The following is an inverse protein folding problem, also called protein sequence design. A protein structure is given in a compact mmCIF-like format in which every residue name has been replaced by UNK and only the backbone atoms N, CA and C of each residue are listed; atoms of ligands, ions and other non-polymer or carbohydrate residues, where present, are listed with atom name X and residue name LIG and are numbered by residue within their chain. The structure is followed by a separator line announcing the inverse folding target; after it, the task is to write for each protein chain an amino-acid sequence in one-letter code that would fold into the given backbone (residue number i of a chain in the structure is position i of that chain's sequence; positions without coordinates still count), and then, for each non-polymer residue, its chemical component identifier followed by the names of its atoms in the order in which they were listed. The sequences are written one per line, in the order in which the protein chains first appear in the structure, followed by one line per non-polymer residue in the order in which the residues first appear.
data_IF_640613560352
#
_entry.id   IF_640613560352
#
_cell.length_a   1.000
_cell.length_b   1.000
_cell.length_c   1.000
_cell.angle_alpha   90.00
_cell.angle_beta   90.00
_cell.angle_gamma   90.00
#
_symmetry.space_group_name_H-M   'P 1'
#
loop_
_entity.id
_entity.type
_entity.pdbx_description
1 polymer ?
#
# COMPACT_ATOMS: atom_id res chain seq x y z
N UNK A 1 -35.81 -7.40 -8.79
CA UNK A 1 -34.56 -7.72 -9.22
C UNK A 1 -34.58 -9.39 -8.31
N UNK A 2 -34.27 -10.14 -8.94
CA UNK A 2 -34.62 -11.47 -9.44
C UNK A 2 -33.43 -12.28 -8.30
N UNK A 3 -32.03 -11.84 -8.94
CA UNK A 3 -30.59 -12.03 -8.33
C UNK A 3 -30.56 -11.88 -7.16
N UNK A 4 -31.33 -10.84 -6.60
CA UNK A 4 -30.33 -9.99 -5.61
C UNK A 4 -31.71 -10.36 -3.71
N UNK A 5 -30.52 -11.29 -3.24
CA UNK A 5 -31.15 -11.77 -1.47
C UNK A 5 -31.75 -10.76 -1.15
N UNK A 6 -32.62 -10.02 -1.16
CA UNK A 6 -32.75 -8.85 0.04
C UNK A 6 -32.73 -8.70 1.49
N UNK A 7 -32.60 -9.86 1.75
CA UNK A 7 -32.27 -10.26 3.45
C UNK A 7 -31.18 -9.90 3.98
N UNK A 8 -29.77 -9.84 3.35
CA UNK A 8 -28.80 -9.32 3.12
C UNK A 8 -28.45 -7.81 2.75
N UNK A 9 -29.36 -7.15 1.97
CA UNK A 9 -29.40 -5.64 1.46
C UNK A 9 -29.47 -4.90 2.68
N UNK A 10 -28.57 -4.18 2.80
CA UNK A 10 -28.27 -3.66 4.12
C UNK A 10 -28.53 -1.80 2.89
N UNK A 11 -29.29 -0.63 3.78
CA UNK A 11 -29.30 0.35 3.49
C UNK A 11 -28.04 1.22 3.67
N UNK A 12 -27.57 1.88 3.22
CA UNK A 12 -26.49 2.53 3.09
C UNK A 12 -26.83 3.35 4.15
N UNK A 13 -26.07 3.19 4.99
CA UNK A 13 -26.08 4.24 6.43
C UNK A 13 -24.79 5.00 6.42
N UNK A 14 -25.25 6.87 6.12
CA UNK A 14 -24.43 7.64 5.75
C UNK A 14 -23.83 8.00 7.42
N UNK A 15 -24.82 7.55 8.23
CA UNK A 15 -23.86 8.32 9.89
C UNK A 15 -22.88 7.22 9.78
N UNK A 16 -23.13 6.14 9.21
CA UNK A 16 -21.80 5.11 8.95
C UNK A 16 -20.30 5.67 8.29
N UNK A 17 -20.48 6.76 7.00
CA UNK A 17 -19.42 7.08 6.73
C UNK A 17 -18.87 8.50 7.56
N UNK A 18 -19.45 8.47 8.51
CA UNK A 18 -18.71 9.80 9.51
C UNK A 18 -18.54 8.94 10.43
N UNK A 19 -16.83 9.77 10.86
CA UNK A 19 -16.91 9.02 12.04
C UNK A 19 -17.23 9.00 13.30
N UNK A 20 -17.63 7.90 14.25
CA UNK A 20 -18.16 7.39 15.20
C UNK A 20 -17.24 7.52 16.11
N UNK A 21 -16.14 7.27 16.33
CA UNK A 21 -15.49 7.43 16.81
C UNK A 21 -13.87 8.36 16.35
N UNK A 22 -13.60 9.41 16.90
CA UNK A 22 -12.10 9.49 16.55
C UNK A 22 -10.80 8.65 17.02
N UNK A 23 -9.92 8.56 16.76
CA UNK A 23 -8.48 7.88 17.03
C UNK A 23 -7.50 8.85 17.02
N UNK A 24 -7.08 8.88 18.72
CA UNK A 24 -6.24 9.77 18.79
C UNK A 24 -5.08 9.77 18.86
N UNK A 25 -4.48 8.31 18.06
CA UNK A 25 -3.39 8.33 17.51
C UNK A 25 -2.77 9.03 16.29
N UNK A 26 -1.74 8.88 15.88
CA UNK A 26 -1.16 9.68 14.69
C UNK A 26 -1.39 8.56 13.53
N UNK A 27 -2.05 9.11 11.93
CA UNK A 27 -1.93 7.89 11.13
C UNK A 27 -0.59 7.41 10.95
N UNK A 28 -0.67 5.67 10.67
CA UNK A 28 0.71 4.92 10.86
C UNK A 28 0.35 4.62 9.03
N UNK A 29 1.75 5.33 8.43
CA UNK A 29 2.31 4.95 7.28
C UNK A 29 3.21 4.20 7.14
N UNK A 30 3.21 2.93 6.64
CA UNK A 30 4.12 2.05 6.30
C UNK A 30 4.69 2.09 5.04
N UNK A 31 6.18 2.07 3.83
CA UNK A 31 6.41 2.67 3.09
C UNK A 31 7.46 1.32 2.70
N UNK A 32 7.63 1.35 1.52
CA UNK A 32 7.79 -0.23 1.16
C UNK A 32 9.28 0.45 -0.31
N UNK A 33 10.46 0.34 -0.31
CA UNK A 33 10.92 0.66 -1.50
C UNK A 33 11.76 -0.50 -2.35
N UNK A 34 11.72 -0.92 -3.58
CA UNK A 34 12.18 -1.15 -4.79
C UNK A 34 13.18 -1.42 -4.75
N UNK A 35 14.98 -1.37 -3.93
CA UNK A 35 16.06 -1.43 -4.19
C UNK A 35 16.86 -1.39 -3.25
N UNK A 36 17.21 -2.75 -3.20
CA UNK A 36 18.84 -2.75 -2.35
C UNK A 36 20.53 -2.40 -2.72
N UNK A 37 20.17 -1.13 -4.05
CA UNK A 37 21.56 -0.83 -4.04
C UNK A 37 21.98 -0.08 -2.76
N UNK A 38 22.99 0.20 -2.93
CA UNK A 38 23.82 1.17 -1.60
C UNK A 38 23.52 2.81 -2.26
N UNK A 39 23.41 3.22 -3.19
CA UNK A 39 22.73 4.56 -3.63
C UNK A 39 21.36 4.49 -4.72
N UNK A 40 20.76 4.18 -3.59
CA UNK A 40 19.03 3.66 -3.86
C UNK A 40 17.82 5.35 -4.30
N UNK A 41 17.90 5.43 -5.50
CA UNK A 41 17.28 6.64 -5.74
C UNK A 41 15.25 6.65 -4.89
N UNK A 42 14.87 5.02 -5.15
CA UNK A 42 13.17 4.65 -4.82
C UNK A 42 13.69 4.85 -3.21
N UNK A 43 14.39 4.46 -2.61
CA UNK A 43 15.26 4.50 -0.73
C UNK A 43 15.14 5.80 -0.61
N UNK A 44 15.71 7.00 -1.31
CA UNK A 44 15.73 8.60 -0.93
C UNK A 44 14.83 9.26 -1.20
N UNK A 45 13.57 8.37 -2.54
CA UNK A 45 12.46 9.20 -2.28
C UNK A 45 11.37 8.37 -1.21
N UNK A 46 11.75 7.50 -0.73
CA UNK A 46 10.62 7.06 -0.06
C UNK A 46 11.18 7.99 1.84
N UNK A 47 12.38 7.82 1.88
CA UNK A 47 13.01 8.93 3.12
C UNK A 47 12.14 10.41 2.88
N UNK A 48 12.57 10.92 1.81
CA UNK A 48 11.69 12.54 1.66
C UNK A 48 10.72 11.81 2.25
N UNK A 49 9.75 11.09 1.35
CA UNK A 49 8.13 10.61 1.45
C UNK A 49 7.64 10.36 3.01
N UNK A 50 8.72 10.03 3.72
CA UNK A 50 8.58 9.23 5.34
C UNK A 50 8.66 11.13 5.80
N UNK A 51 9.86 11.95 5.59
CA UNK A 51 9.98 13.87 6.51
C UNK A 51 8.18 14.20 6.30
N UNK A 52 7.73 14.09 4.95
CA UNK A 52 6.52 15.11 4.24
C UNK A 52 5.79 13.98 5.60
N UNK A 53 5.36 13.15 5.32
CA UNK A 53 4.27 12.52 6.45
C UNK A 53 4.38 12.48 7.68
N UNK A 54 5.45 12.72 8.28
CA UNK A 54 5.59 12.99 9.66
C UNK A 54 5.24 14.64 9.63
N UNK A 55 5.92 15.42 8.85
CA UNK A 55 5.37 17.06 8.99
C UNK A 55 4.19 16.99 8.84
N UNK A 56 3.78 16.06 8.36
CA UNK A 56 1.81 16.30 7.99
C UNK A 56 1.22 15.14 9.38
N UNK A 57 1.66 14.52 10.50
CA UNK A 57 1.69 14.48 11.54
C UNK A 57 1.33 12.61 11.59
N UNK A 58 1.73 11.73 10.32
CA UNK A 58 2.02 10.95 10.82
C UNK A 58 3.02 10.06 11.41
N UNK A 59 2.52 8.76 12.01
CA UNK A 59 4.19 7.63 12.33
C UNK A 59 4.32 6.98 11.27
N UNK A 60 5.19 7.42 10.71
CA UNK A 60 5.68 6.87 9.42
C UNK A 60 6.94 5.28 10.06
N UNK A 61 6.82 4.29 9.46
CA UNK A 61 7.81 3.00 9.34
C UNK A 61 8.16 2.68 7.88
N UNK A 62 9.77 2.41 7.74
CA UNK A 62 10.11 1.69 6.33
C UNK A 62 10.82 0.72 7.02
N UNK A 63 10.32 -0.63 5.65
CA UNK A 63 10.16 -1.73 5.96
C UNK A 63 11.81 -1.79 4.90
N UNK A 64 12.88 -2.56 5.52
CA UNK A 64 13.95 -2.23 4.81
C UNK A 64 14.51 -3.92 3.99
N UNK A 65 13.92 -4.10 2.68
CA UNK A 65 13.91 -5.85 2.18
C UNK A 65 15.70 -6.19 2.29
N UNK A 66 16.30 -6.03 2.89
CA UNK A 66 17.70 -6.93 2.79
C UNK A 66 17.49 -8.38 3.53
N UNK A 67 17.75 -9.21 3.24
CA UNK A 67 18.02 -10.22 3.70
C UNK A 67 16.21 -11.38 3.35
N UNK A 68 15.53 -10.38 2.84
CA UNK A 68 14.15 -10.91 2.71
C UNK A 68 14.19 -12.25 1.73
N UNK A 69 14.04 -13.27 2.14
CA UNK A 69 14.30 -14.39 1.04
C UNK A 69 13.18 -14.27 -0.25
N UNK A 70 13.18 -15.11 -1.61
CA UNK A 70 12.33 -14.92 -2.11
C UNK A 70 10.81 -15.66 -1.89
N UNK A 71 9.38 -15.65 -2.45
CA UNK A 71 8.66 -16.25 -2.21
C UNK A 71 8.76 -17.28 -1.96
N UNK A 72 8.34 -18.56 -1.42
CA UNK A 72 8.41 -19.75 -1.45
C UNK A 72 9.83 -20.38 -0.88
N UNK A 73 10.97 -19.58 -0.95
CA UNK A 73 12.52 -19.59 -0.37
C UNK A 73 11.96 -20.32 0.58
N UNK A 74 11.08 -20.14 1.79
CA UNK A 74 11.80 -20.05 3.24
C UNK A 74 10.10 -20.02 3.91
N UNK A 75 10.04 -20.16 4.95
CA UNK A 75 8.91 -20.38 5.83
C UNK A 75 8.22 -19.15 6.15
N UNK A 76 7.06 -18.87 6.11
CA UNK A 76 6.00 -17.92 6.68
C UNK A 76 7.05 -17.27 8.15
N UNK A 77 7.95 -17.95 9.48
CA UNK A 77 8.57 -17.77 10.09
C UNK A 77 9.89 -17.15 9.95
N UNK A 78 10.09 -16.60 9.30
CA UNK A 78 11.62 -16.19 8.53
C UNK A 78 11.38 -14.56 9.35
N UNK A 79 12.72 -14.22 9.72
CA UNK A 79 12.57 -13.02 10.51
C UNK A 79 12.11 -11.69 9.69
N UNK A 80 12.50 -11.57 8.85
CA UNK A 80 12.47 -10.71 7.23
C UNK A 80 10.67 -10.65 7.26
N UNK A 81 9.85 -12.16 6.84
CA UNK A 81 8.56 -12.04 6.66
C UNK A 81 7.98 -11.48 7.57
N UNK A 82 8.07 -12.19 9.23
CA UNK A 82 7.67 -11.21 10.20
C UNK A 82 7.47 -10.55 10.65
N UNK A 83 8.50 -9.72 10.08
CA UNK A 83 8.75 -8.16 10.69
C UNK A 83 8.21 -7.64 9.47
N UNK A 84 7.86 -8.30 8.29
CA UNK A 84 6.98 -7.53 6.81
C UNK A 84 5.48 -7.14 7.68
N UNK A 85 5.25 -8.39 7.82
CA UNK A 85 3.86 -8.97 8.16
C UNK A 85 3.17 -8.05 9.20
N UNK A 86 4.23 -7.80 10.22
CA UNK A 86 4.03 -7.36 11.42
C UNK A 86 3.69 -5.47 11.43
N UNK A 87 5.04 -5.14 9.96
CA UNK A 87 4.57 -3.67 9.59
C UNK A 87 3.34 -3.49 8.76
N UNK A 88 3.10 -4.66 8.00
CA UNK A 88 1.78 -4.30 7.33
C UNK A 88 0.70 -4.24 8.10
N UNK A 89 0.44 -5.36 9.20
CA UNK A 89 -0.68 -5.40 10.37
C UNK A 89 -0.58 -4.03 11.02
N UNK A 90 -0.05 -3.30 11.49
CA UNK A 90 0.60 -2.24 12.02
C UNK A 90 -0.17 -1.18 11.31
N UNK A 91 0.28 -0.96 9.84
CA UNK A 91 0.00 0.37 9.06
C UNK A 91 -1.76 0.62 8.69
N UNK A 92 -2.08 1.59 8.57
CA UNK A 92 -3.51 2.03 8.15
C UNK A 92 -3.03 2.50 7.09
N UNK A 93 -2.15 3.19 6.06
CA UNK A 93 -1.82 3.35 5.25
C UNK A 93 -0.25 3.25 4.20
N UNK A 94 0.00 3.01 2.86
CA UNK A 94 1.19 2.76 2.88
C UNK A 94 1.54 3.42 1.96
N UNK A 95 2.94 3.51 1.24
CA UNK A 95 3.55 3.95 0.30
C UNK A 95 4.58 3.11 -0.53
N UNK A 96 4.33 3.12 -2.01
CA UNK A 96 5.57 1.70 -2.93
C UNK A 96 5.77 3.09 -3.72
N UNK A 97 7.49 2.87 -3.46
CA UNK A 97 8.70 3.41 -4.15
C UNK A 97 9.02 2.15 -5.13
N UNK A 98 8.80 2.21 -6.51
CA UNK A 98 9.81 1.21 -7.26
C UNK A 98 10.73 2.01 -7.88
N UNK A 99 12.36 1.69 -8.07
CA UNK A 99 12.28 1.71 -9.52
C UNK A 99 11.94 1.49 -10.76
N UNK A 100 11.86 1.72 -12.08
CA UNK A 100 11.25 1.33 -13.50
C UNK A 100 13.11 0.32 -13.75
N UNK A 101 12.41 -0.58 -13.69
CA UNK A 101 14.19 -1.68 -14.00
C UNK A 101 13.43 -2.19 -15.27
N UNK A 102 13.91 -2.38 -16.50
CA UNK A 102 13.74 -3.01 -17.78
C UNK A 102 12.28 -2.36 -18.15
N UNK A 103 11.55 -1.38 -17.76
CA UNK A 103 10.03 -1.17 -17.83
C UNK A 103 9.35 -1.18 -17.36
N UNK A 104 9.70 -2.00 -15.89
CA UNK A 104 8.60 -2.57 -15.17
C UNK A 104 8.80 -2.12 -13.54
N UNK A 105 8.17 -2.54 -12.84
CA UNK A 105 8.47 -2.32 -10.75
C UNK A 105 9.59 -3.46 -11.14
N UNK A 106 10.06 -3.37 -9.97
CA UNK A 106 11.73 -4.12 -9.73
C UNK A 106 10.85 -5.37 -9.02
N UNK A 107 12.14 -6.81 -9.17
CA UNK A 107 11.68 -7.75 -8.14
C UNK A 107 11.30 -7.76 -7.00
N UNK A 108 12.41 -6.46 -6.47
CA UNK A 108 12.86 -6.21 -5.03
C UNK A 108 11.34 -5.79 -4.51
N UNK A 109 10.81 -4.78 -5.29
CA UNK A 109 9.01 -4.74 -4.68
C UNK A 109 8.02 -5.49 -4.58
N UNK A 110 8.14 -6.33 -5.75
CA UNK A 110 7.06 -7.17 -6.12
C UNK A 110 7.54 -8.20 -5.38
N UNK A 111 8.36 -9.27 -4.55
CA UNK A 111 9.07 -10.27 -3.36
C UNK A 111 8.17 -9.31 -2.05
N UNK A 112 8.27 -8.26 -1.50
CA UNK A 112 7.86 -7.77 -0.98
C UNK A 112 6.35 -7.90 -0.44
N UNK A 113 5.91 -7.53 -1.79
CA UNK A 113 4.06 -7.50 -1.80
C UNK A 113 3.96 -9.03 -1.72
N UNK A 114 4.31 -9.83 -2.46
CA UNK A 114 4.05 -11.29 -2.57
C UNK A 114 4.12 -11.90 -1.37
N UNK A 115 4.81 -11.61 -0.66
CA UNK A 115 5.02 -12.14 0.88
C UNK A 115 3.82 -11.36 1.72
N UNK A 116 3.05 -10.27 1.41
CA UNK A 116 1.93 -10.25 2.05
C UNK A 116 0.99 -10.86 1.74
N UNK A 117 0.29 -11.84 2.42
CA UNK A 117 -1.29 -12.88 1.92
C UNK A 117 -2.53 -11.58 2.12
N UNK A 118 -3.75 -11.75 1.25
CA UNK A 118 -5.00 -11.57 1.65
C UNK A 118 -5.78 -11.41 2.47
N UNK A 119 -4.85 -12.74 3.77
CA UNK A 119 -5.42 -13.28 4.47
C UNK A 119 -4.69 -13.95 5.40
N UNK A 120 -5.16 -13.39 6.62
CA UNK A 120 -4.17 -14.24 8.15
C UNK A 120 -4.75 -14.66 9.20
N UNK A 121 -5.84 -15.99 8.82
CA UNK A 121 -6.95 -16.22 9.83
C UNK A 121 -7.91 -15.21 9.60
N UNK A 122 -8.53 -14.53 10.47
CA UNK A 122 -9.39 -13.39 9.97
C UNK A 122 -8.96 -11.86 10.40
N UNK A 123 -7.93 -11.87 9.87
CA UNK A 123 -7.17 -10.82 9.87
C UNK A 123 -6.69 -10.24 8.30
N UNK A 124 -7.29 -9.30 7.85
CA UNK A 124 -7.29 -8.55 6.25
C UNK A 124 -6.33 -7.67 6.05
N UNK A 125 -4.71 -7.69 6.10
CA UNK A 125 -3.07 -6.85 6.39
C UNK A 125 -3.48 -5.73 5.85
N UNK A 126 -3.85 -5.48 4.35
CA UNK A 126 -4.22 -4.81 3.45
C UNK A 126 -5.48 -4.19 3.31
N UNK A 127 -6.47 -4.45 3.03
CA UNK A 127 -7.56 -4.66 2.37
C UNK A 127 -8.13 -3.29 3.25
N UNK A 128 -8.66 -2.58 2.93
CA UNK A 128 -9.19 -0.95 3.31
C UNK A 128 -7.87 0.08 3.41
N UNK A 129 -6.88 -0.39 3.64
CA UNK A 129 -5.75 0.93 4.08
C UNK A 129 -5.41 1.33 2.48
N UNK A 130 -5.48 3.17 2.54
CA UNK A 130 -4.86 3.35 1.75
C UNK A 130 -3.20 3.18 0.97
N UNK A 131 -3.51 3.88 0.22
CA UNK A 131 -2.05 3.30 -0.53
C UNK A 131 -1.59 4.22 -1.86
N UNK A 132 -0.42 5.00 -1.59
CA UNK A 132 -0.09 6.19 -2.43
C UNK A 132 1.31 4.96 -3.77
N UNK A 133 1.62 5.90 -4.48
CA UNK A 133 2.39 5.02 -5.38
C UNK A 133 3.55 6.38 -6.03
N UNK A 134 4.90 5.78 -6.19
CA UNK A 134 6.21 6.53 -6.39
C UNK A 134 7.08 5.79 -7.27
N UNK A 135 7.53 6.08 -8.52
CA UNK A 135 8.51 5.80 -9.51
C UNK A 135 9.89 6.50 -9.36
N UNK A 136 10.90 5.82 -9.51
CA UNK A 136 11.96 6.44 -10.17
C UNK A 136 12.66 5.61 -11.32
N UNK A 137 12.79 6.53 -12.22
CA UNK A 137 13.91 5.57 -13.52
C UNK A 137 14.98 6.59 -13.55
N UNK A 138 16.49 5.95 -14.21
CA UNK A 138 17.00 6.47 -14.78
C UNK A 138 17.04 7.21 -15.83
N UNK A 139 15.95 6.82 -16.95
CA UNK A 139 15.78 7.10 -17.96
C UNK A 139 14.82 8.48 -18.48
N UNK A 140 14.38 8.75 -19.33
CA UNK A 140 13.13 9.64 -19.93
C UNK A 140 11.71 9.31 -18.51
N UNK A 141 10.72 10.11 -18.59
CA UNK A 141 9.59 9.72 -17.77
C UNK A 141 8.78 8.70 -18.31
N UNK A 142 8.63 8.24 -17.43
CA UNK A 142 7.56 6.75 -17.60
C UNK A 142 6.31 6.31 -16.63
N UNK A 143 6.01 5.47 -16.81
CA UNK A 143 4.90 5.55 -15.90
C UNK A 143 4.27 4.06 -15.55
N UNK A 144 5.39 3.27 -16.17
CA UNK A 144 4.99 1.64 -16.10
C UNK A 144 4.92 1.57 -15.19
N UNK A 145 6.37 1.21 -14.50
CA UNK A 145 5.91 0.69 -12.40
C UNK A 145 4.66 1.40 -12.27
N UNK A 146 4.30 2.49 -11.84
CA UNK A 146 3.10 2.79 -11.20
C UNK A 146 2.00 2.44 -11.71
N UNK A 147 1.70 2.50 -13.14
CA UNK A 147 0.82 1.60 -13.59
C UNK A 147 0.41 -0.23 -13.12
N UNK A 148 1.43 -0.75 -13.06
CA UNK A 148 2.18 -1.96 -12.39
C UNK A 148 1.19 -2.12 -11.29
N UNK A 149 2.08 -1.16 -10.49
CA UNK A 149 1.52 -0.72 -8.78
C UNK A 149 0.16 -0.72 -8.17
N UNK A 150 -0.47 0.35 -9.66
CA UNK A 150 -1.88 0.63 -8.97
C UNK A 150 -2.84 -0.74 -9.51
N UNK A 151 -2.61 -1.17 -10.26
CA UNK A 151 -3.13 -2.52 -10.46
C UNK A 151 -3.25 -3.67 -9.21
N UNK A 152 -1.89 -3.82 -8.91
CA UNK A 152 -1.11 -4.68 -7.96
C UNK A 152 -2.08 -4.20 -6.21
N UNK A 153 -2.06 -2.64 -6.15
CA UNK A 153 -3.07 -1.71 -4.75
C UNK A 153 -4.00 -2.52 -4.95
N UNK A 154 -5.07 -2.36 -6.05
CA UNK A 154 -6.49 -2.98 -6.52
C UNK A 154 -6.54 -4.61 -5.81
N UNK A 155 -5.31 -5.18 -6.37
CA UNK A 155 -5.31 -6.63 -5.91
C UNK A 155 -5.53 -6.92 -4.62
N UNK A 156 -4.88 -5.90 -3.75
CA UNK A 156 -4.51 -6.03 -2.71
C UNK A 156 -5.27 -5.55 -1.75
N UNK A 157 -6.85 -5.08 -2.71
CA UNK A 157 -7.98 -4.57 -1.82
C UNK A 157 -7.86 -3.34 -0.98
N UNK A 158 -6.63 -2.75 -1.78
CA UNK A 158 -6.74 -0.78 -0.69
C UNK A 158 -6.91 0.00 -1.61
N UNK A 159 -7.37 1.15 -1.24
CA UNK A 159 -7.41 2.51 -1.32
C UNK A 159 -6.67 3.26 -2.07
N UNK A 160 -6.07 2.78 -3.57
CA UNK A 160 -4.92 3.64 -3.95
C UNK A 160 -5.08 5.18 -4.27
N UNK A 161 -4.55 5.70 -3.80
CA UNK A 161 -5.11 7.48 -3.74
C UNK A 161 -4.64 8.00 -5.36
N UNK A 162 -5.66 8.71 -6.22
CA UNK A 162 -5.26 8.66 -7.80
C UNK A 162 -4.17 9.93 -7.71
N UNK A 163 -3.69 11.03 -6.75
CA UNK A 163 -2.72 11.45 -7.50
C UNK A 163 -1.45 10.17 -7.20
N UNK A 164 0.13 10.41 -8.05
CA UNK A 164 1.52 9.67 -7.80
C UNK A 164 2.25 10.38 -8.15
N UNK A 165 3.28 9.95 -8.19
CA UNK A 165 4.91 10.39 -8.30
C UNK A 165 5.85 9.57 -9.37
N UNK A 166 6.09 10.04 -10.08
CA UNK A 166 7.25 9.40 -11.42
C UNK A 166 8.12 10.34 -11.26
N UNK A 167 9.49 10.13 -11.10
CA UNK A 167 10.68 10.62 -10.82
C UNK A 167 11.64 10.42 -12.15
N UNK A 168 12.03 11.37 -13.49
CA UNK A 168 12.76 10.64 -14.25
C UNK A 168 13.65 11.29 -13.90
N UNK A 169 14.89 10.43 -15.23
CA UNK A 169 16.60 10.64 -14.65
C UNK A 169 16.99 11.03 -13.49
N UNK A 170 16.64 10.44 -12.07
CA UNK A 170 16.72 11.03 -10.60
C UNK A 170 17.64 11.41 -10.18
N UNK A 171 19.02 11.11 -10.90
CA UNK A 171 19.98 10.89 -10.74
C UNK A 171 20.59 12.52 -10.94
N UNK A 172 19.32 13.02 -11.41
CA UNK A 172 19.90 14.48 -11.77
C UNK A 172 19.30 15.52 -10.55
N UNK A 173 18.35 14.51 -9.63
CA UNK A 173 17.14 15.47 -8.62
C UNK A 173 17.60 15.05 -7.28
N UNK A 174 18.53 14.05 -6.84
CA UNK A 174 19.35 14.20 -5.21
C UNK A 174 20.69 14.71 -5.94
N UNK A 175 21.03 15.15 -4.27
CA UNK A 175 22.34 15.58 -4.23
C UNK A 175 22.84 14.54 -3.54
N UNK A 176 24.96 14.81 -3.06
CA UNK A 176 25.31 14.21 -2.92
C UNK A 176 25.11 13.20 -1.54
N UNK A 177 24.32 13.70 -0.94
CA UNK A 177 23.29 13.07 0.45
C UNK A 177 22.61 12.33 0.32
N UNK A 178 21.81 12.11 -0.83
CA UNK A 178 20.74 11.96 -1.25
C UNK A 178 19.24 12.53 -0.65
N UNK A 179 19.42 13.86 -0.69
CA UNK A 179 17.90 14.74 -0.23
C UNK A 179 17.97 15.27 -1.93
N UNK A 180 16.17 15.43 -1.36
CA UNK A 180 16.06 15.49 -3.17
C UNK A 180 15.97 17.14 -3.36
N UNK A 181 16.18 17.46 -4.32
CA UNK A 181 16.67 18.77 -4.68
C UNK A 181 15.22 19.82 -5.09
N UNK A 182 15.08 21.77 -4.59
CA UNK A 182 13.71 22.02 -5.24
C UNK A 182 13.52 21.73 -6.59
N UNK A 183 12.39 20.91 -6.92
CA UNK A 183 11.58 21.11 -8.43
C UNK A 183 10.30 20.46 -8.28
N UNK A 184 9.49 21.08 -9.46
CA UNK A 184 8.22 20.11 -9.16
C UNK A 184 8.35 19.12 -9.31
N UNK A 185 9.03 18.22 -9.50
CA UNK A 185 9.22 17.01 -9.04
C UNK A 185 8.95 16.44 -7.25
N UNK A 186 9.39 17.40 -6.49
CA UNK A 186 9.61 17.36 -5.34
C UNK A 186 8.16 17.56 -4.70
N UNK A 187 7.51 18.71 -5.45
CA UNK A 187 6.29 19.56 -5.10
C UNK A 187 5.28 18.54 -5.15
N UNK A 188 5.68 17.79 -5.96
CA UNK A 188 4.49 15.98 -6.40
C UNK A 188 4.23 15.48 -5.65
N UNK A 189 5.82 15.30 -4.82
CA UNK A 189 5.74 14.46 -3.39
C UNK A 189 5.12 14.60 -2.53
N UNK A 190 5.36 15.96 -2.36
CA UNK A 190 4.38 16.88 -0.74
C UNK A 190 3.12 16.59 -1.52
N UNK A 191 2.52 16.99 -2.44
CA UNK A 191 1.13 16.71 -2.81
C UNK A 191 0.51 15.00 -2.72
N UNK A 192 1.26 14.42 -3.30
CA UNK A 192 0.96 12.60 -3.13
C UNK A 192 0.93 12.51 -1.58
N UNK A 193 1.84 12.75 -0.69
CA UNK A 193 1.86 12.11 1.02
C UNK A 193 0.95 13.39 1.58
N UNK A 194 0.67 14.72 0.94
CA UNK A 194 -0.68 15.42 1.68
C UNK A 194 -1.84 14.65 1.67
N UNK A 195 -2.38 14.47 0.16
CA UNK A 195 -3.22 13.46 -0.15
C UNK A 195 -3.31 12.11 0.61
N UNK A 196 -2.36 11.58 0.67
CA UNK A 196 -1.93 10.08 1.25
C UNK A 196 -2.87 10.68 3.19
N UNK A 197 -2.37 11.24 3.48
CA UNK A 197 -2.89 11.44 4.86
C UNK A 197 -4.11 12.08 4.93
N UNK A 198 -4.39 13.16 4.25
CA UNK A 198 -6.25 13.44 3.88
C UNK A 198 -6.77 12.29 3.71
N UNK A 199 -6.78 11.18 2.67
CA UNK A 199 -7.80 9.34 2.67
C UNK A 199 -7.34 8.78 3.87
N UNK A 200 -5.93 8.80 4.31
CA UNK A 200 -5.84 8.12 5.51
C UNK A 200 -6.59 8.56 6.61
N UNK A 201 -7.23 9.94 7.03
CA UNK A 201 -7.74 10.11 7.98
C UNK A 201 -9.36 9.61 8.24
N UNK A 202 -9.41 10.19 6.50
CA UNK A 202 -11.44 10.25 5.79
C UNK A 202 -11.66 9.10 5.70
N UNK A 203 -10.65 7.94 6.14
CA UNK A 203 -10.92 6.43 5.48
C UNK A 203 -11.10 5.45 6.66
N UNK A 204 -9.71 5.46 7.76
CA UNK A 204 -9.04 4.56 9.33
C UNK A 204 -10.52 4.12 9.96
N UNK A 205 -11.33 5.54 10.31
CA UNK A 205 -12.25 5.03 11.20
C UNK A 205 -13.67 4.55 10.78
N UNK A 206 -13.79 4.42 9.17
CA UNK A 206 -14.89 3.48 8.86
C UNK A 206 -14.41 2.60 8.14
N UNK A 207 -13.29 1.91 8.10
CA UNK A 207 -12.92 0.87 7.50
C UNK A 207 -13.53 -0.51 7.01
N UNK A 208 -13.63 -0.50 8.07
CA UNK A 208 -14.85 -2.28 8.50
C UNK A 208 -16.16 -1.81 7.72
N UNK A 209 -16.78 -0.98 8.05
CA UNK A 209 -18.14 -0.17 7.67
C UNK A 209 -17.62 -0.23 5.74
N UNK A 210 -16.51 0.23 5.10
CA UNK A 210 -16.48 0.12 4.02
C UNK A 210 -16.16 -1.13 3.40
N UNK A 211 -15.55 -1.91 4.13
CA UNK A 211 -15.45 -3.38 3.59
C UNK A 211 -16.44 -4.69 3.74
N UNK A 212 -17.70 -3.99 4.50
CA UNK A 212 -18.43 -4.89 4.94
C UNK A 212 -19.74 -5.34 4.02
N UNK A 213 -19.26 -6.08 2.64
CA UNK A 213 -19.58 -6.40 1.34
C UNK A 213 -21.16 -7.47 1.42
N UNK A 214 -22.06 -7.14 0.58
CA UNK A 214 -23.25 -7.78 0.56
C UNK A 214 -23.11 -9.26 0.35
N UNK A 215 -21.85 -9.73 -0.38
CA UNK A 215 -21.68 -11.12 -0.94
C UNK A 215 -20.90 -11.85 0.69
N UNK A 216 -20.57 -11.36 0.99
CA UNK A 216 -19.76 -11.90 2.47
C UNK A 216 -20.76 -11.61 3.45
N UNK A 217 -21.61 -10.94 3.48
CA UNK A 217 -22.72 -11.41 4.57
C UNK A 217 -23.86 -12.28 4.35
N UNK A 218 -24.09 -12.10 2.48
CA UNK A 218 -24.99 -13.50 1.79
C UNK A 218 -24.29 -14.89 2.23
N UNK A 219 -22.66 -14.99 2.10
CA UNK A 219 -22.23 -16.40 2.30
C UNK A 219 -22.46 -16.71 3.87
N UNK A 220 -22.61 -17.88 4.51
CA UNK A 220 -22.62 -18.68 5.78
C UNK A 220 -21.45 -18.70 5.39
N UNK A 221 -20.56 -19.09 6.61
CA UNK A 221 -19.46 -19.43 7.86
C UNK A 221 -19.33 -21.02 6.91
N UNK A 222 -19.79 -21.57 6.74
CA UNK A 222 -19.96 -23.11 6.41
C UNK A 222 -19.84 -22.98 4.61
N UNK A 223 -20.65 -22.10 3.74
CA UNK A 223 -20.68 -21.58 2.35
C UNK A 223 -19.32 -21.65 1.96
N UNK A 224 -18.39 -20.28 2.58
CA UNK A 224 -17.22 -20.32 2.69
C UNK A 224 -16.40 -20.69 2.32
N UNK A 225 -16.07 -21.72 3.35
CA UNK A 225 -15.18 -23.20 3.31
C UNK A 225 -15.50 -23.92 2.54
N UNK A 226 -16.84 -24.10 1.79
CA UNK A 226 -17.25 -24.99 0.86
C UNK A 226 -16.63 -24.48 -0.17
N UNK A 227 -16.69 -23.39 -0.97
CA UNK A 227 -16.07 -22.16 -1.71
C UNK A 227 -14.84 -22.34 -1.78
N UNK A 228 -14.30 -22.09 -0.88
CA UNK A 228 -12.61 -21.95 -0.51
C UNK A 228 -12.05 -23.27 -1.08
N UNK A 229 -12.53 -24.28 -0.53
CA UNK A 229 -11.72 -26.04 -0.52
C UNK A 229 -12.09 -26.66 -1.78
N UNK A 230 -13.06 -25.85 -2.53
CA UNK A 230 -13.67 -26.76 -3.77
C UNK A 230 -11.91 -26.76 -5.02
N UNK A 231 -11.33 -27.85 -4.93
CA UNK A 231 -10.71 -27.92 -5.94
C UNK A 231 -10.69 -28.10 -7.39
N UNK A 232 -11.10 -27.43 -7.84
CA UNK A 232 -10.96 -26.88 -9.61
C UNK A 232 -11.88 -25.46 -9.58
N UNK A 233 -11.48 -24.50 -10.80
CA UNK A 233 -12.02 -24.05 -11.54
C UNK A 233 -11.58 -24.83 -13.03
#
# INVERSE_FOLDING_TARGET
MPNLVVEHVAPINQDALAPLRRMTHKPRILLLYGSLRERSFSRFAALEAARLLEMFGAETRIFHANGLPLPDDSEADHPKVAELRDLVTWSEGMVWCSPERHGAMTAVLKAQIDWIPLAMGAVRPTQGKTLALMQVSGGSQSFNALNQMRVLGRWMRMITIPNQSSIPKAFLEFDEAGRMKPSGLYDRIVDVMEELVKFTLMTREQADYLVDRYSERKESAEELMARVNQRSL
#
